data_IF_776392004848
#
_entry.id   IF_776392004848
#
_cell.length_a   1.000
_cell.length_b   1.000
_cell.length_c   1.000
_cell.angle_alpha   90.00
_cell.angle_beta   90.00
_cell.angle_gamma   90.00
#
_symmetry.space_group_name_H-M   'P 1'
#
loop_
_entity.id
_entity.type
_entity.pdbx_description
1 polymer ?
#
# COMPACT_ATOMS: atom_id res chain seq x y z
N UNK A 1 -50.90 -32.72 -44.46
CA UNK A 1 -49.41 -33.50 -43.57
C UNK A 1 -48.65 -32.46 -44.04
N UNK A 2 -48.27 -32.10 -42.49
CA UNK A 2 -47.22 -31.76 -41.48
C UNK A 2 -45.86 -31.08 -42.79
N UNK A 3 -45.76 -30.86 -43.92
CA UNK A 3 -44.91 -30.16 -44.39
C UNK A 3 -44.45 -28.78 -44.14
N UNK A 4 -45.80 -27.92 -44.11
CA UNK A 4 -45.73 -26.08 -43.71
C UNK A 4 -45.28 -26.29 -42.27
N UNK A 5 -45.90 -27.20 -41.28
CA UNK A 5 -45.64 -27.18 -40.08
C UNK A 5 -44.16 -27.16 -39.89
N UNK A 6 -43.39 -28.22 -40.88
CA UNK A 6 -41.91 -28.66 -40.60
C UNK A 6 -41.37 -27.23 -40.77
N UNK A 7 -41.49 -26.76 -42.18
CA UNK A 7 -40.52 -25.55 -42.57
C UNK A 7 -40.78 -24.52 -41.45
N UNK A 8 -41.91 -24.23 -40.98
CA UNK A 8 -42.17 -22.91 -39.75
C UNK A 8 -40.92 -23.50 -38.88
N UNK A 9 -40.52 -24.74 -38.50
CA UNK A 9 -40.16 -25.14 -37.13
C UNK A 9 -38.65 -25.07 -37.12
N UNK A 10 -38.16 -25.75 -38.57
CA UNK A 10 -36.56 -25.24 -39.18
C UNK A 10 -36.30 -24.14 -39.06
N UNK A 11 -37.07 -22.97 -39.91
CA UNK A 11 -37.28 -21.66 -39.49
C UNK A 11 -36.57 -20.80 -38.32
N UNK A 12 -37.16 -21.61 -37.86
CA UNK A 12 -37.49 -20.47 -36.15
C UNK A 12 -36.31 -21.36 -35.33
N UNK A 13 -35.84 -22.65 -35.74
CA UNK A 13 -34.68 -23.41 -35.61
C UNK A 13 -33.38 -22.58 -35.68
N UNK A 14 -33.65 -22.30 -36.97
CA UNK A 14 -32.51 -21.61 -37.93
C UNK A 14 -32.08 -19.91 -37.22
N UNK A 15 -33.06 -19.44 -37.30
CA UNK A 15 -33.24 -18.21 -36.65
C UNK A 15 -32.82 -17.95 -35.11
N UNK A 16 -33.19 -18.86 -33.87
CA UNK A 16 -32.95 -19.08 -32.79
C UNK A 16 -31.11 -19.99 -32.98
N UNK A 17 -30.38 -20.32 -33.72
CA UNK A 17 -29.21 -20.73 -34.13
C UNK A 17 -28.67 -19.41 -34.51
N UNK A 18 -29.10 -18.42 -35.58
CA UNK A 18 -28.42 -17.04 -35.57
C UNK A 18 -28.00 -16.01 -34.56
N UNK A 19 -29.25 -16.01 -33.82
CA UNK A 19 -29.43 -15.55 -32.95
C UNK A 19 -28.57 -15.84 -31.63
N UNK A 20 -28.49 -17.08 -31.33
CA UNK A 20 -27.04 -17.51 -30.28
C UNK A 20 -25.54 -17.01 -30.91
N UNK A 21 -25.70 -17.44 -32.12
CA UNK A 21 -24.35 -17.38 -32.64
C UNK A 21 -23.97 -15.30 -32.31
N UNK A 22 -24.48 -14.79 -32.64
CA UNK A 22 -24.29 -12.99 -32.40
C UNK A 22 -24.36 -13.36 -30.91
N UNK A 23 -24.88 -13.07 -29.91
CA UNK A 23 -24.70 -13.33 -28.73
C UNK A 23 -23.27 -14.34 -28.06
N UNK A 24 -22.38 -14.76 -28.69
CA UNK A 24 -21.17 -15.23 -28.46
C UNK A 24 -20.11 -14.45 -28.87
N UNK A 25 -20.10 -13.42 -29.57
CA UNK A 25 -18.89 -12.42 -29.96
C UNK A 25 -19.32 -11.30 -29.26
N UNK A 26 -19.71 -11.14 -27.86
CA UNK A 26 -19.92 -10.21 -27.08
C UNK A 26 -18.47 -9.94 -26.13
N UNK A 27 -17.90 -10.81 -26.03
CA UNK A 27 -16.28 -10.95 -25.29
C UNK A 27 -15.65 -11.30 -26.00
N UNK A 28 -14.26 -10.68 -25.92
CA UNK A 28 -12.89 -11.53 -26.19
C UNK A 28 -13.19 -12.55 -25.04
N UNK A 29 -13.11 -13.24 -25.04
CA UNK A 29 -12.78 -14.93 -24.61
C UNK A 29 -11.40 -14.79 -24.75
N UNK A 30 -10.56 -14.93 -24.57
CA UNK A 30 -8.79 -15.29 -24.65
C UNK A 30 -9.23 -16.45 -23.81
N UNK A 31 -9.71 -17.48 -24.50
CA UNK A 31 -9.91 -19.01 -24.37
C UNK A 31 -9.00 -19.15 -25.19
N UNK A 32 -7.09 -19.10 -24.75
CA UNK A 32 -6.44 -19.40 -25.67
C UNK A 32 -5.55 -20.12 -24.73
N UNK A 33 -6.28 -21.12 -23.51
CA UNK A 33 -5.54 -22.04 -22.93
C UNK A 33 -4.62 -23.05 -23.30
N UNK A 34 -3.63 -22.36 -24.42
CA UNK A 34 -1.69 -23.24 -24.12
C UNK A 34 -1.27 -22.60 -23.09
N UNK A 35 -1.75 -23.00 -21.94
CA UNK A 35 -0.57 -22.97 -21.31
C UNK A 35 1.18 -23.32 -22.10
N UNK A 36 1.92 -22.12 -22.27
CA UNK A 36 2.80 -22.42 -22.99
C UNK A 36 3.75 -22.88 -21.55
N UNK A 37 4.10 -24.03 -21.65
CA UNK A 37 4.73 -24.75 -20.62
C UNK A 37 6.54 -24.52 -20.92
N UNK A 38 6.67 -23.76 -20.41
CA UNK A 38 8.72 -23.44 -21.03
C UNK A 38 8.57 -22.18 -21.98
N UNK A 39 8.23 -21.30 -22.17
CA UNK A 39 8.24 -19.97 -23.08
C UNK A 39 9.21 -18.95 -22.08
N UNK A 40 10.67 -19.01 -21.80
CA UNK A 40 11.17 -18.13 -21.44
C UNK A 40 11.38 -16.66 -21.60
N UNK A 41 10.78 -16.06 -21.23
CA UNK A 41 10.56 -14.31 -21.53
C UNK A 41 11.78 -13.90 -21.63
N UNK A 42 12.07 -13.40 -23.23
CA UNK A 42 13.48 -12.70 -23.12
C UNK A 42 14.05 -11.91 -22.09
N UNK A 43 15.57 -11.55 -21.64
CA UNK A 43 15.51 -10.69 -21.15
C UNK A 43 15.38 -9.24 -21.02
N UNK A 44 14.98 -8.80 -22.77
CA UNK A 44 14.92 -7.28 -22.86
C UNK A 44 13.30 -7.34 -22.55
N UNK A 45 12.70 -7.96 -23.17
CA UNK A 45 11.11 -8.03 -22.87
C UNK A 45 10.86 -8.05 -21.09
N UNK A 46 11.38 -8.96 -20.32
CA UNK A 46 11.50 -8.96 -18.83
C UNK A 46 11.64 -7.14 -18.72
N UNK A 47 13.03 -6.54 -18.78
CA UNK A 47 13.96 -5.60 -18.52
C UNK A 47 12.77 -4.42 -18.72
N UNK A 48 12.30 -4.25 -20.52
CA UNK A 48 11.23 -3.05 -20.77
C UNK A 48 10.07 -3.11 -20.24
N UNK A 49 9.46 -4.48 -19.73
CA UNK A 49 8.01 -4.48 -18.86
C UNK A 49 7.97 -4.43 -17.43
N UNK A 50 9.23 -4.40 -16.61
CA UNK A 50 9.62 -4.09 -15.52
C UNK A 50 10.15 -2.93 -15.15
N UNK A 51 10.79 -1.80 -16.02
CA UNK A 51 11.67 -0.44 -16.21
C UNK A 51 10.26 0.10 -15.52
N UNK A 52 10.77 1.70 -14.63
CA UNK A 52 10.41 2.79 -14.15
C UNK A 52 9.41 3.11 -15.39
N UNK A 53 7.91 2.81 -14.82
CA UNK A 53 6.78 3.80 -15.78
C UNK A 53 5.61 4.12 -14.90
N UNK A 54 4.45 4.73 -15.65
CA UNK A 54 3.38 4.88 -15.14
C UNK A 54 2.65 3.21 -15.04
N UNK A 55 1.65 3.07 -14.51
CA UNK A 55 0.91 1.84 -14.53
C UNK A 55 -0.01 1.88 -14.01
N UNK A 56 -1.38 1.21 -14.20
CA UNK A 56 -2.12 1.03 -13.85
C UNK A 56 -2.31 0.00 -12.21
N UNK A 57 -2.86 1.06 -11.10
CA UNK A 57 -2.27 0.09 -9.63
C UNK A 57 -3.53 0.11 -9.23
N UNK A 58 -4.20 -0.78 -8.43
CA UNK A 58 -5.31 -0.49 -7.69
C UNK A 58 -5.13 -0.07 -6.16
N UNK A 59 -5.35 1.26 -5.99
CA UNK A 59 -5.19 2.17 -5.10
C UNK A 59 -6.47 2.00 -4.11
N UNK A 60 -6.31 2.04 -2.67
CA UNK A 60 -7.41 2.09 -1.58
C UNK A 60 -7.45 3.26 -1.01
N UNK A 61 -8.76 3.56 -1.36
CA UNK A 61 -9.82 5.08 -0.80
C UNK A 61 -9.47 5.82 0.14
N UNK A 62 -9.44 4.79 1.42
CA UNK A 62 -8.59 5.28 3.01
C UNK A 62 -7.15 5.68 3.32
N UNK A 63 -6.76 5.26 2.18
CA UNK A 63 -5.00 5.48 1.96
C UNK A 63 -5.02 7.01 1.67
N UNK A 64 -5.75 7.12 0.58
CA UNK A 64 -5.78 8.77 0.22
C UNK A 64 -6.50 9.59 0.79
N UNK A 65 -7.52 9.18 1.61
CA UNK A 65 -8.29 10.37 2.35
C UNK A 65 -8.48 10.09 3.69
N UNK A 66 -7.71 9.80 4.84
CA UNK A 66 -7.87 9.25 5.73
C UNK A 66 -8.51 9.97 7.04
N UNK A 67 -8.68 11.03 6.34
CA UNK A 67 -9.74 11.94 6.98
C UNK A 67 -11.03 11.57 7.13
N UNK A 68 -11.38 10.39 6.21
CA UNK A 68 -12.75 10.10 5.77
C UNK A 68 -13.47 9.42 6.47
N UNK A 69 -12.96 8.81 7.73
CA UNK A 69 -13.13 7.49 8.71
C UNK A 69 -14.89 7.30 9.05
N UNK A 70 -15.97 8.50 8.86
CA UNK A 70 -17.15 8.25 8.60
C UNK A 70 -17.61 7.44 7.90
N UNK A 71 -16.93 6.94 6.38
CA UNK A 71 -17.77 6.55 5.46
C UNK A 71 -17.01 5.43 4.93
N UNK A 72 -17.67 4.10 4.71
CA UNK A 72 -17.21 3.41 3.72
C UNK A 72 -17.72 3.00 2.36
N UNK A 73 -16.26 3.02 1.40
CA UNK A 73 -16.54 3.53 -0.01
C UNK A 73 -16.47 2.09 -0.76
N UNK A 74 -17.89 2.53 -1.60
CA UNK A 74 -17.72 1.20 -2.79
C UNK A 74 -17.77 1.96 -4.27
N UNK A 75 -17.06 1.20 -4.99
CA UNK A 75 -15.22 0.26 -4.64
C UNK A 75 -15.01 0.81 -3.28
N UNK A 76 -14.14 0.24 -2.57
CA UNK A 76 -12.99 0.27 -1.44
C UNK A 76 -11.67 1.18 -2.44
N UNK A 77 -11.12 0.56 -3.73
CA UNK A 77 -10.21 0.81 -4.47
C UNK A 77 -10.18 1.24 -5.76
N UNK A 78 -9.68 2.44 -6.14
CA UNK A 78 -9.91 2.74 -7.64
C UNK A 78 -8.57 2.72 -8.25
N UNK A 79 -8.99 2.05 -9.56
CA UNK A 79 -7.25 2.09 -10.67
C UNK A 79 -7.45 3.64 -10.83
N UNK A 80 -5.85 4.15 -10.61
CA UNK A 80 -5.23 4.92 -11.09
C UNK A 80 -3.69 5.14 -11.45
N UNK A 81 -3.03 5.54 -11.98
CA UNK A 81 -2.02 5.56 -12.99
C UNK A 81 -1.07 6.01 -11.62
N UNK A 82 -0.25 5.24 -11.40
CA UNK A 82 1.08 5.83 -10.12
C UNK A 82 2.31 4.77 -11.12
N UNK A 83 3.50 5.43 -10.48
CA UNK A 83 4.56 5.20 -10.61
C UNK A 83 5.31 3.75 -9.97
N UNK A 84 5.61 2.73 -11.25
CA UNK A 84 6.05 1.65 -10.78
C UNK A 84 6.88 1.25 -11.84
N UNK A 85 7.52 -0.30 -11.01
CA UNK A 85 9.10 -0.58 -11.85
C UNK A 85 10.11 -0.37 -11.18
N UNK A 86 10.93 -1.32 -11.53
CA UNK A 86 12.58 -1.18 -11.09
C UNK A 86 13.60 -0.24 -11.76
N UNK A 87 14.36 0.46 -10.82
CA UNK A 87 14.91 1.51 -11.65
C UNK A 87 16.91 -0.02 -11.87
N UNK A 88 17.73 1.01 -12.58
CA UNK A 88 19.22 0.06 -12.65
C UNK A 88 19.83 0.15 -11.43
N UNK A 89 19.73 0.86 -10.34
CA UNK A 89 20.38 1.13 -9.22
C UNK A 89 19.80 1.02 -7.82
N UNK A 90 19.68 0.27 -6.98
CA UNK A 90 19.50 0.26 -5.92
C UNK A 90 18.96 1.67 -4.93
N UNK A 91 19.91 2.50 -5.01
CA UNK A 91 20.06 4.15 -5.11
C UNK A 91 19.33 4.84 -5.39
N UNK A 92 18.22 4.48 -6.69
CA UNK A 92 17.61 5.02 -7.59
C UNK A 92 16.39 4.45 -6.90
N UNK A 93 15.06 5.60 -6.84
CA UNK A 93 13.40 5.17 -6.85
C UNK A 93 12.74 5.88 -7.88
N UNK A 94 11.95 5.55 -8.14
CA UNK A 94 10.82 5.67 -9.39
C UNK A 94 9.31 6.82 -8.71
N UNK A 95 10.05 7.82 -9.23
CA UNK A 95 8.96 9.04 -8.50
C UNK A 95 8.60 9.53 -9.92
N UNK A 96 7.16 10.37 -9.87
CA UNK A 96 6.83 11.01 -10.58
C UNK A 96 7.19 12.62 -10.55
N UNK A 97 7.30 12.51 -12.14
CA UNK A 97 7.75 14.08 -12.16
C UNK A 97 6.71 14.44 -12.46
N UNK A 98 6.02 14.00 -13.05
CA UNK A 98 4.50 15.20 -13.59
C UNK A 98 3.22 14.60 -12.73
N UNK A 99 2.09 15.31 -12.30
CA UNK A 99 0.95 14.58 -11.98
C UNK A 99 -0.13 15.47 -12.46
N UNK A 100 -1.24 14.92 -12.21
CA UNK A 100 -2.68 15.94 -12.63
C UNK A 100 -3.74 15.11 -11.64
N UNK A 101 -4.91 15.35 -11.37
CA UNK A 101 -5.73 15.28 -10.34
C UNK A 101 -7.19 14.33 -11.08
N UNK A 102 -7.43 13.38 -11.53
CA UNK A 102 -8.95 13.14 -11.93
C UNK A 102 -9.81 12.54 -11.10
N UNK A 103 -11.20 12.31 -11.33
CA UNK A 103 -12.51 12.65 -10.78
C UNK A 103 -13.16 11.86 -10.91
N UNK A 104 -13.33 10.75 -10.15
CA UNK A 104 -14.11 9.79 -10.31
C UNK A 104 -15.44 9.26 -9.22
N UNK A 105 -16.46 8.92 -9.46
CA UNK A 105 -17.42 8.49 -8.98
C UNK A 105 -17.28 7.56 -7.65
N UNK A 106 -17.81 7.40 -6.56
CA UNK A 106 -17.56 6.25 -5.56
C UNK A 106 -18.56 6.66 -4.67
N UNK A 107 -19.52 5.29 -4.33
CA UNK A 107 -20.22 5.70 -3.15
C UNK A 107 -19.92 5.67 -1.73
N UNK A 108 -20.38 6.38 -1.07
CA UNK A 108 -20.05 6.86 0.18
C UNK A 108 -21.21 6.54 0.71
N UNK A 109 -20.98 5.41 2.20
CA UNK A 109 -21.84 4.79 2.53
C UNK A 109 -21.43 4.99 4.49
N UNK A 110 -22.81 6.13 4.96
CA UNK A 110 -22.41 6.82 6.32
C UNK A 110 -23.68 5.29 6.92
N UNK A 111 -22.97 5.26 8.32
CA UNK A 111 -23.92 4.03 9.41
C UNK A 111 -24.87 4.54 9.47
N UNK A 112 -25.94 3.82 9.54
CA UNK A 112 -27.28 4.27 9.46
C UNK A 112 -28.13 5.44 8.70
N UNK A 113 -27.27 5.55 7.26
CA UNK A 113 -27.55 6.78 6.71
C UNK A 113 -27.87 6.50 5.06
N UNK A 114 -27.99 7.24 3.95
CA UNK A 114 -28.57 6.84 2.78
C UNK A 114 -27.14 6.37 2.14
N UNK A 115 -27.18 6.10 1.06
CA UNK A 115 -26.22 5.90 0.30
C UNK A 115 -26.14 6.62 -1.26
N UNK A 116 -25.08 7.75 -1.15
CA UNK A 116 -24.71 8.30 -2.50
C UNK A 116 -23.38 8.49 -3.22
N UNK A 117 -23.77 8.33 -4.54
CA UNK A 117 -22.69 8.34 -5.01
C UNK A 117 -22.30 9.89 -5.52
N UNK A 118 -20.76 10.18 -5.39
CA UNK A 118 -19.76 11.39 -5.07
C UNK A 118 -18.75 11.50 -5.35
N UNK A 119 -18.56 12.10 -6.58
CA UNK A 119 -17.26 12.56 -7.24
C UNK A 119 -16.34 12.82 -5.94
N UNK A 120 -15.57 12.35 -6.38
CA UNK A 120 -13.87 12.26 -5.32
C UNK A 120 -12.78 12.41 -6.49
N UNK A 121 -11.71 12.95 -6.20
CA UNK A 121 -10.75 13.68 -6.55
C UNK A 121 -9.06 12.84 -6.38
N UNK A 122 -8.76 11.83 -7.34
CA UNK A 122 -7.39 11.35 -6.95
C UNK A 122 -6.38 12.38 -7.34
N UNK A 123 -4.97 11.49 -7.27
CA UNK A 123 -4.03 12.39 -7.73
C UNK A 123 -3.44 10.69 -8.66
N UNK A 124 -2.92 11.36 -9.81
CA UNK A 124 -2.61 10.67 -11.01
C UNK A 124 -1.24 10.79 -11.63
N UNK A 125 -0.14 10.13 -11.61
CA UNK A 125 0.95 10.07 -12.47
C UNK A 125 1.27 10.13 -13.85
N UNK A 126 1.32 11.33 -14.47
CA UNK A 126 1.69 11.33 -16.10
C UNK A 126 2.93 10.75 -16.65
N UNK A 127 3.81 11.30 -15.59
CA UNK A 127 5.46 10.92 -16.15
C UNK A 127 6.22 10.84 -14.77
N UNK A 128 6.66 9.73 -15.30
CA UNK A 128 7.67 8.92 -14.04
C UNK A 128 9.06 8.65 -14.65
N UNK A 129 10.45 8.95 -13.68
CA UNK A 129 11.61 8.70 -13.72
C UNK A 129 12.51 8.28 -12.86
N UNK A 130 13.47 7.48 -13.00
CA UNK A 130 14.75 6.94 -12.01
C UNK A 130 15.15 8.18 -11.46
N UNK A 131 15.53 8.51 -10.08
CA UNK A 131 15.47 9.58 -9.35
C UNK A 131 16.65 8.96 -8.38
N UNK A 132 17.32 9.87 -7.66
CA UNK A 132 18.81 9.08 -6.52
C UNK A 132 18.06 9.82 -5.64
N UNK A 133 17.34 8.26 -4.27
CA UNK A 133 16.74 8.20 -3.29
C UNK A 133 17.46 9.81 -2.74
N UNK A 134 16.38 10.51 -2.34
CA UNK A 134 16.81 11.75 -1.09
C UNK A 134 17.25 10.32 0.43
N UNK A 135 18.78 10.46 0.79
CA UNK A 135 18.92 9.68 1.95
C UNK A 135 17.97 10.96 2.78
N UNK A 136 16.84 10.60 2.94
CA UNK A 136 16.18 10.89 3.94
C UNK A 136 16.83 9.89 5.41
N UNK A 137 17.16 10.39 6.32
CA UNK A 137 18.25 10.41 7.19
C UNK A 137 17.34 9.56 7.95
N UNK A 138 17.42 8.07 7.17
CA UNK A 138 16.74 7.37 7.94
C UNK A 138 17.78 7.21 9.64
N UNK A 139 16.40 7.30 10.54
CA UNK A 139 16.78 7.48 11.77
C UNK A 139 18.40 6.94 11.82
N UNK A 140 19.00 8.16 11.46
CA UNK A 140 20.48 7.30 12.25
C UNK A 140 20.47 7.14 13.68
N UNK A 141 20.38 5.48 13.65
CA UNK A 141 20.34 4.48 14.96
C UNK A 141 21.55 5.41 15.37
N UNK A 142 21.25 7.21 16.28
CA UNK A 142 22.23 7.38 16.91
C UNK A 142 22.66 6.34 17.99
N UNK A 143 24.20 5.82 17.45
CA UNK A 143 25.00 4.83 18.39
C UNK A 143 25.43 5.17 19.30
N UNK A 144 24.67 5.97 20.20
CA UNK A 144 24.54 5.96 21.56
C UNK A 144 25.18 5.18 22.33
N UNK A 145 26.39 5.03 22.24
CA UNK A 145 26.54 3.71 24.01
C UNK A 145 25.75 3.63 24.45
N UNK A 146 25.37 2.26 25.09
CA UNK A 146 24.80 2.30 26.23
C UNK A 146 25.12 2.63 27.71
N UNK A 147 24.22 3.33 28.32
CA UNK A 147 24.52 4.04 29.79
C UNK A 147 24.95 2.98 30.52
N UNK A 148 25.14 1.92 30.15
CA UNK A 148 25.73 0.66 31.13
C UNK A 148 25.25 -0.32 30.38
N UNK A 149 26.58 -1.42 30.31
CA UNK A 149 26.32 -2.96 29.67
C UNK A 149 25.56 -3.79 30.71
N UNK A 150 25.74 -4.05 31.62
CA UNK A 150 25.31 -4.55 33.03
C UNK A 150 23.92 -3.81 33.38
N UNK A 151 23.14 -3.15 33.38
CA UNK A 151 22.83 -2.35 33.93
C UNK A 151 21.47 -1.29 33.41
N UNK A 152 21.45 -2.04 31.75
CA UNK A 152 20.60 -0.81 30.71
C UNK A 152 19.18 -0.61 31.44
N UNK A 153 18.48 -1.52 32.05
CA UNK A 153 17.18 -0.94 32.79
C UNK A 153 17.13 -0.02 33.85
N UNK A 154 18.26 0.46 34.46
CA UNK A 154 18.12 1.52 35.23
C UNK A 154 18.53 2.87 35.17
N UNK A 155 18.77 3.15 33.62
CA UNK A 155 19.22 4.26 33.05
C UNK A 155 17.39 4.53 31.86
N UNK A 156 17.25 5.87 31.97
CA UNK A 156 16.78 6.43 30.79
C UNK A 156 18.16 7.28 29.90
N UNK A 157 17.76 6.75 28.69
CA UNK A 157 18.52 7.57 27.45
C UNK A 157 17.80 8.29 26.47
N UNK A 158 17.78 9.86 26.41
CA UNK A 158 17.76 10.65 25.29
C UNK A 158 18.02 10.13 24.53
N UNK A 159 17.32 9.65 23.27
CA UNK A 159 17.85 9.40 22.07
C UNK A 159 17.93 10.49 21.12
N UNK A 160 18.61 11.76 21.25
CA UNK A 160 18.75 13.13 20.30
C UNK A 160 20.39 13.07 20.91
N UNK A 161 19.92 13.19 22.44
CA UNK A 161 21.17 13.46 22.83
C UNK A 161 22.73 12.75 23.77
N UNK A 162 21.82 11.97 23.66
CA UNK A 162 22.50 10.37 24.36
C UNK A 162 22.40 10.55 25.67
N UNK A 163 22.25 11.80 26.26
CA UNK A 163 22.35 11.62 27.61
C UNK A 163 21.30 10.45 28.80
N UNK A 164 22.17 10.05 29.51
CA UNK A 164 22.19 9.11 30.32
C UNK A 164 21.05 9.93 31.81
N UNK A 165 19.86 9.06 32.33
CA UNK A 165 19.66 9.73 33.59
C UNK A 165 18.96 8.94 34.34
N UNK A 166 18.86 8.38 35.84
CA UNK A 166 18.52 7.82 36.39
C UNK A 166 17.15 7.42 36.30
N UNK A 167 16.31 5.84 35.79
CA UNK A 167 14.61 5.75 36.03
C UNK A 167 14.11 6.12 37.12
N UNK A 168 15.12 5.80 38.53
CA UNK A 168 14.22 6.53 39.78
C UNK A 168 14.64 7.67 40.16
N UNK A 169 13.95 8.14 41.13
CA UNK A 169 14.30 9.48 40.99
C UNK A 169 14.17 9.38 42.90
N UNK A 170 15.30 10.10 43.44
CA UNK A 170 15.69 10.20 44.64
C UNK A 170 14.25 10.40 45.95
N UNK A 171 13.30 11.03 45.51
CA UNK A 171 11.65 10.61 46.71
C UNK A 171 11.67 9.31 46.42
N UNK A 172 11.68 8.38 45.22
CA UNK A 172 11.48 6.75 45.57
C UNK A 172 12.37 6.04 46.03
N UNK A 173 13.50 6.45 46.27
CA UNK A 173 14.29 5.66 47.01
C UNK A 173 14.26 6.36 48.54
N UNK A 174 13.80 7.09 48.74
CA UNK A 174 13.59 8.38 50.15
C UNK A 174 12.13 7.06 50.80
N UNK A 175 11.35 6.92 50.25
CA UNK A 175 9.97 6.12 50.28
C UNK A 175 10.18 4.79 50.90
N UNK A 176 11.33 4.32 50.77
CA UNK A 176 12.20 2.90 51.09
C UNK A 176 13.18 3.24 52.23
N UNK A 177 13.15 4.20 52.83
CA UNK A 177 14.67 4.72 53.15
C UNK A 177 15.99 4.38 52.86
N UNK A 178 16.24 4.24 51.70
CA UNK A 178 16.98 4.40 50.88
C UNK A 178 16.92 5.85 49.63
N UNK A 179 18.41 5.85 49.89
CA UNK A 179 19.30 6.99 48.87
C UNK A 179 19.25 6.31 47.86
N UNK A 180 18.89 7.21 46.49
CA UNK A 180 19.44 7.31 45.27
C UNK A 180 21.26 7.52 45.16
N UNK A 181 21.71 6.22 44.67
CA UNK A 181 22.87 6.54 43.74
C UNK A 181 22.76 7.23 42.24
N UNK A 182 23.34 8.07 42.17
CA UNK A 182 23.40 8.72 41.20
C UNK A 182 24.27 8.57 40.31
N UNK A 183 25.37 7.85 40.78
CA UNK A 183 26.35 7.33 39.50
C UNK A 183 25.74 5.95 39.36
N UNK A 184 25.11 4.77 40.03
CA UNK A 184 24.34 3.37 39.70
C UNK A 184 23.41 3.48 39.23
N UNK A 185 22.26 4.66 39.63
CA UNK A 185 21.35 4.39 39.62
C UNK A 185 20.47 3.17 40.39
N UNK A 186 21.10 2.85 41.71
CA UNK A 186 20.44 2.04 42.68
C UNK A 186 19.72 3.45 43.99
N UNK A 187 19.11 2.22 44.67
CA UNK A 187 18.62 2.82 45.55
C UNK A 187 19.34 1.81 46.86
N UNK A 188 20.48 2.08 47.66
CA UNK A 188 20.89 1.83 48.46
C UNK A 188 21.17 2.53 49.94
N UNK A 189 21.22 1.52 50.71
CA UNK A 189 21.34 2.30 52.29
C UNK A 189 22.29 3.37 52.57
N UNK A 190 22.18 4.37 52.93
CA UNK A 190 22.61 5.38 53.52
C UNK A 190 24.04 5.03 54.25
N UNK A 191 24.76 5.46 54.08
CA UNK A 191 26.65 5.28 54.34
C UNK A 191 26.52 6.24 55.57
N UNK A 192 26.84 5.86 56.83
CA UNK A 192 27.08 6.18 57.95
C UNK A 192 28.50 6.59 58.00
#
# INVERSE_FOLDING_TARGET
MNFLLTWIHWGLAALLYFHNAKVLQAAPAQGDGERQQGEVIPFMKVYERSACKTIETMVDIFQEYPDEVEYIFKPSCVALMRCGGCCNDEALECVPTEVYNVTMEVMKLKHFQSQHIHPMSFLQHSRCECRQKKETRIRQENHCEPCSERRKHLYKQDPLTCKCSCKFTDSRCKSKQLELNERTCRCEKPRR
#
